data_IF_651077604348
#
_entry.id   IF_651077604348
#
_cell.length_a   1.000
_cell.length_b   1.000
_cell.length_c   1.000
_cell.angle_alpha   90.00
_cell.angle_beta   90.00
_cell.angle_gamma   90.00
#
_symmetry.space_group_name_H-M   'P 1'
#
loop_
_entity.id
_entity.type
_entity.pdbx_description
1 polymer ?
#
# COMPACT_ATOMS: atom_id res chain seq x y z
N UNK A 1 -28.96 3.73 25.59
CA UNK A 1 -28.33 2.54 25.15
C UNK A 1 -28.59 2.36 23.91
N UNK A 2 -27.95 2.61 22.66
CA UNK A 2 -28.55 1.54 21.42
C UNK A 2 -27.21 0.56 21.27
N UNK A 3 -27.63 -0.50 21.26
CA UNK A 3 -27.23 -2.04 20.89
C UNK A 3 -27.12 -1.97 19.37
N UNK A 4 -26.05 -1.72 19.01
CA UNK A 4 -26.21 -1.64 17.57
C UNK A 4 -26.18 -2.64 17.33
N UNK A 5 -27.49 -3.28 16.58
CA UNK A 5 -27.55 -4.82 15.87
C UNK A 5 -26.04 -4.89 15.47
N UNK A 6 -25.35 -6.23 15.85
CA UNK A 6 -23.98 -6.83 15.08
C UNK A 6 -24.71 -7.63 13.88
N UNK A 7 -24.85 -7.02 12.81
CA UNK A 7 -24.78 -8.25 11.63
C UNK A 7 -23.73 -8.77 11.64
N UNK A 8 -24.22 -9.68 11.13
CA UNK A 8 -23.64 -10.98 11.06
C UNK A 8 -22.27 -10.83 9.88
N UNK A 9 -20.87 -10.58 10.73
CA UNK A 9 -19.86 -9.86 9.73
C UNK A 9 -19.42 -11.53 8.97
N UNK A 10 -19.05 -10.93 7.61
CA UNK A 10 -18.74 -12.42 6.59
C UNK A 10 -17.22 -12.85 7.48
N UNK A 11 -17.13 -14.45 7.71
CA UNK A 11 -15.49 -14.31 8.20
C UNK A 11 -14.78 -14.55 6.96
N UNK A 12 -13.43 -13.97 7.72
CA UNK A 12 -12.53 -13.80 6.82
C UNK A 12 -12.02 -15.55 5.79
N UNK A 13 -12.44 -16.07 4.72
CA UNK A 13 -12.01 -17.19 4.53
C UNK A 13 -11.23 -16.71 3.06
N UNK A 14 -10.57 -16.02 2.96
CA UNK A 14 -9.63 -15.70 1.91
C UNK A 14 -8.51 -14.00 2.20
N UNK A 15 -7.36 -14.47 2.09
CA UNK A 15 -6.85 -13.00 2.26
C UNK A 15 -5.96 -12.57 1.26
N UNK A 16 -6.46 -11.57 0.57
CA UNK A 16 -5.71 -10.79 -0.44
C UNK A 16 -4.78 -10.11 -0.38
N UNK A 17 -3.76 -10.49 -0.16
CA UNK A 17 -2.28 -9.68 0.04
C UNK A 17 -1.75 -9.12 -1.27
N UNK A 18 -1.69 -7.74 -1.38
CA UNK A 18 -0.82 -6.65 -2.11
C UNK A 18 0.38 -6.35 -1.73
N UNK A 19 1.58 -7.28 -2.17
CA UNK A 19 2.57 -6.85 -2.06
C UNK A 19 3.44 -6.05 -2.93
N UNK A 20 3.70 -4.57 -2.58
CA UNK A 20 4.39 -3.74 -3.41
C UNK A 20 4.98 -2.57 -2.64
N UNK A 21 5.59 -1.73 -3.50
CA UNK A 21 6.80 -0.96 -3.63
C UNK A 21 5.99 0.64 -3.62
N UNK A 22 6.40 1.53 -2.84
CA UNK A 22 5.54 3.25 -3.36
C UNK A 22 6.25 3.25 -4.67
N UNK A 23 4.54 4.02 -5.89
CA UNK A 23 4.80 4.37 -6.83
C UNK A 23 4.72 2.88 -7.67
N UNK A 24 4.57 1.88 -7.39
CA UNK A 24 4.20 0.90 -8.39
C UNK A 24 2.54 0.90 -8.95
N UNK A 25 2.08 1.67 -9.46
CA UNK A 25 0.32 1.75 -9.55
C UNK A 25 -0.42 0.96 -8.34
N UNK A 26 0.23 0.48 -7.43
CA UNK A 26 -0.85 -0.63 -6.29
C UNK A 26 -2.01 0.29 -6.09
N UNK A 27 -2.16 2.11 -5.81
CA UNK A 27 -2.84 2.76 -5.22
C UNK A 27 -3.85 2.13 -6.70
N UNK A 28 -3.81 2.79 -7.87
CA UNK A 28 -4.89 2.52 -8.95
C UNK A 28 -5.21 0.66 -9.06
N UNK A 29 -4.73 -0.21 -8.96
CA UNK A 29 -5.15 -1.56 -8.79
C UNK A 29 -5.84 -1.87 -7.47
N UNK A 30 -5.65 -1.23 -6.45
CA UNK A 30 -6.28 -1.44 -5.44
C UNK A 30 -7.93 -0.37 -5.36
N UNK A 31 -7.73 0.69 -5.56
CA UNK A 31 -9.04 1.41 -6.26
C UNK A 31 -10.18 0.57 -7.27
N UNK A 32 -9.58 -0.25 -8.28
CA UNK A 32 -10.56 -0.87 -9.40
C UNK A 32 -10.65 -1.91 -8.31
N UNK A 33 -10.20 -2.84 -7.92
CA UNK A 33 -10.21 -4.02 -6.83
C UNK A 33 -11.12 -3.40 -5.70
N UNK A 34 -11.19 -2.45 -5.22
CA UNK A 34 -12.23 -1.96 -4.09
C UNK A 34 -12.99 -2.12 -5.04
N UNK A 35 -13.86 -1.42 -6.27
CA UNK A 35 -14.98 -1.22 -6.87
C UNK A 35 -15.68 -2.21 -7.49
N UNK A 36 -15.13 -3.51 -7.03
CA UNK A 36 -15.33 -4.74 -7.61
C UNK A 36 -16.13 -5.32 -6.64
N UNK A 37 -16.46 -4.86 -5.33
CA UNK A 37 -17.24 -5.03 -4.31
C UNK A 37 -17.07 -6.44 -3.65
N UNK A 38 -15.62 -7.22 -4.22
CA UNK A 38 -15.62 -8.85 -3.99
C UNK A 38 -14.37 -9.10 -3.53
N UNK A 39 -13.25 -8.00 -3.93
CA UNK A 39 -11.63 -8.09 -3.27
C UNK A 39 -11.28 -7.51 -1.65
N UNK A 40 -12.69 -7.23 -0.73
CA UNK A 40 -12.29 -6.66 0.06
C UNK A 40 -12.18 -5.14 -0.02
N UNK A 41 -11.74 -4.79 0.98
CA UNK A 41 -10.70 -2.97 0.95
C UNK A 41 -9.17 -3.13 1.18
N UNK A 42 -8.65 -3.27 -0.34
CA UNK A 42 -7.22 -3.26 0.02
C UNK A 42 -6.39 -1.47 -0.08
N UNK A 43 -6.57 -1.51 1.38
CA UNK A 43 -6.03 -0.11 1.99
C UNK A 43 -4.52 -0.08 2.61
N UNK A 44 -3.96 0.54 2.79
CA UNK A 44 -2.49 0.28 3.75
C UNK A 44 -2.66 0.31 5.41
N UNK A 45 -3.63 -0.74 5.74
CA UNK A 45 -3.69 -0.58 6.89
C UNK A 45 -2.60 -0.85 7.93
N UNK A 46 -1.35 -1.17 6.91
CA UNK A 46 -0.56 -0.90 8.09
C UNK A 46 0.16 0.40 8.04
N UNK A 47 -0.28 1.66 7.34
CA UNK A 47 0.39 2.47 7.33
C UNK A 47 -0.33 3.58 8.47
N UNK A 48 0.49 3.67 9.62
CA UNK A 48 -0.44 4.62 10.77
C UNK A 48 -0.14 6.11 10.72
N UNK A 49 0.61 6.89 9.29
CA UNK A 49 0.71 7.59 8.75
C UNK A 49 -0.73 8.83 8.15
N UNK A 50 -1.92 7.91 8.02
CA UNK A 50 -2.98 8.17 6.49
C UNK A 50 -3.89 8.75 7.63
N UNK A 51 -4.84 9.38 7.02
CA UNK A 51 -6.21 9.77 7.10
C UNK A 51 -7.15 8.80 7.48
N UNK A 52 -7.27 7.45 6.53
CA UNK A 52 -7.68 6.74 6.94
C UNK A 52 -7.22 5.79 8.63
N UNK A 53 -6.40 5.65 8.60
CA UNK A 53 -5.74 5.21 10.02
C UNK A 53 -6.58 6.19 11.00
N UNK A 54 -6.29 7.19 11.20
CA UNK A 54 -6.37 7.99 12.19
C UNK A 54 -8.29 8.01 12.25
N UNK A 55 -8.72 7.77 11.22
CA UNK A 55 -10.24 8.24 11.17
C UNK A 55 -10.93 6.93 11.43
N UNK A 56 -10.29 5.06 11.22
CA UNK A 56 -10.49 4.02 11.94
C UNK A 56 -10.23 4.13 13.38
N UNK A 57 -9.24 4.75 13.57
CA UNK A 57 -8.52 4.66 14.90
C UNK A 57 -9.56 5.38 16.19
N UNK A 58 -10.09 6.28 15.29
CA UNK A 58 -11.09 7.33 16.71
C UNK A 58 -12.04 6.90 16.65
N UNK A 59 -12.92 6.06 15.21
CA UNK A 59 -14.15 5.46 15.15
C UNK A 59 -14.02 4.06 16.26
N UNK A 60 -13.10 3.64 16.56
CA UNK A 60 -12.99 2.47 16.47
C UNK A 60 -12.21 2.15 18.23
N UNK A 61 -11.61 3.17 18.24
CA UNK A 61 -10.40 2.59 19.84
C UNK A 61 -9.48 2.33 19.80
N UNK A 62 -8.86 1.63 18.26
CA UNK A 62 -7.95 0.86 18.29
C UNK A 62 -6.89 1.30 17.00
N UNK A 63 -5.34 1.33 17.19
CA UNK A 63 -5.19 0.80 18.28
C UNK A 63 -4.89 1.99 19.84
N UNK A 64 -4.40 1.02 20.92
CA UNK A 64 -4.41 2.01 22.07
C UNK A 64 -2.86 2.46 22.09
N UNK A 65 -2.77 3.41 22.68
CA UNK A 65 -1.52 4.13 22.97
C UNK A 65 -1.02 2.70 24.45
N UNK A 66 0.41 2.54 24.17
CA UNK A 66 1.05 2.22 25.34
C UNK A 66 1.45 3.41 26.06
N UNK A 67 2.27 2.80 27.73
CA UNK A 67 2.84 4.13 28.72
C UNK A 67 4.10 5.25 28.00
N UNK A 68 4.16 4.88 26.92
CA UNK A 68 5.25 5.57 26.49
C UNK A 68 4.56 6.45 25.27
N UNK A 69 3.64 5.62 24.89
CA UNK A 69 2.56 6.71 23.40
C UNK A 69 2.05 7.37 24.15
N UNK A 70 1.50 7.22 25.41
CA UNK A 70 0.78 8.08 25.90
C UNK A 70 1.55 9.44 26.71
N UNK A 71 2.78 9.22 27.33
CA UNK A 71 3.54 10.41 28.02
C UNK A 71 3.75 10.92 26.68
N UNK A 72 4.43 10.31 25.91
CA UNK A 72 5.05 10.90 24.21
C UNK A 72 3.92 11.85 23.38
N UNK A 73 2.68 11.23 23.49
CA UNK A 73 1.72 11.50 22.54
C UNK A 73 1.06 13.13 23.60
N UNK A 74 0.62 12.61 24.66
CA UNK A 74 -0.02 14.14 25.52
C UNK A 74 1.07 15.66 25.03
N UNK A 75 2.48 15.26 24.82
CA UNK A 75 3.53 16.43 24.34
C UNK A 75 3.37 16.89 22.86
N UNK A 76 2.99 15.46 21.63
CA UNK A 76 2.89 15.66 20.79
C UNK A 76 1.69 16.60 20.62
N UNK A 77 0.63 16.14 20.87
CA UNK A 77 -0.67 16.97 21.01
C UNK A 77 -0.63 18.19 21.45
N UNK A 78 -0.11 18.63 22.15
CA UNK A 78 0.20 20.16 23.03
C UNK A 78 0.73 20.92 21.38
N UNK A 79 1.68 20.10 20.70
CA UNK A 79 2.23 20.59 19.19
C UNK A 79 1.21 20.70 17.79
N UNK A 80 0.07 20.10 18.66
CA UNK A 80 -0.87 20.20 17.09
C UNK A 80 -0.93 19.09 16.17
N UNK A 81 0.08 18.39 17.08
CA UNK A 81 0.40 16.59 16.29
C UNK A 81 -0.60 15.77 16.51
N UNK A 82 -0.01 14.69 16.08
CA UNK A 82 -1.03 13.25 16.01
C UNK A 82 -0.36 13.00 17.35
N UNK A 83 -0.72 12.01 18.06
CA UNK A 83 -0.21 11.50 19.31
C UNK A 83 0.56 10.47 18.93
N UNK A 84 0.63 9.76 18.17
CA UNK A 84 1.72 8.76 17.36
C UNK A 84 2.87 9.38 16.14
N UNK A 85 3.97 8.70 16.34
CA UNK A 85 4.75 8.88 15.48
C UNK A 85 5.60 7.65 15.10
N UNK A 86 5.76 6.32 16.07
CA UNK A 86 6.30 5.72 16.02
C UNK A 86 4.72 4.44 16.33
N UNK A 87 5.24 3.37 15.69
CA UNK A 87 4.44 1.86 16.21
C UNK A 87 4.73 1.28 17.49
N UNK A 88 5.73 1.80 17.87
CA UNK A 88 5.97 1.57 19.26
C UNK A 88 5.15 1.80 20.15
N UNK A 89 4.70 3.19 19.95
CA UNK A 89 3.57 3.54 21.13
C UNK A 89 2.29 2.73 21.28
N UNK A 90 2.14 1.90 20.63
CA UNK A 90 0.95 1.62 20.36
C UNK A 90 1.16 -0.01 21.46
N UNK A 91 0.38 -0.68 21.83
CA UNK A 91 0.56 -1.82 22.40
C UNK A 91 0.63 -2.54 21.65
N UNK A 92 1.13 -3.76 21.79
CA UNK A 92 1.05 -5.25 20.77
C UNK A 92 -0.70 -5.55 20.91
N UNK A 93 -1.24 -5.79 22.34
CA UNK A 93 -2.81 -6.40 22.07
C UNK A 93 -3.09 -6.08 21.63
N UNK A 94 -3.29 -4.37 21.00
CA UNK A 94 -4.23 -3.37 20.84
C UNK A 94 -3.63 -3.43 19.08
N UNK A 95 -2.95 -3.83 19.18
CA UNK A 95 -2.61 -3.99 17.71
C UNK A 95 -3.45 -4.90 16.70
N UNK A 96 -3.24 -5.86 17.34
CA UNK A 96 -3.48 -7.21 17.11
C UNK A 96 -5.35 -6.94 17.17
N UNK A 97 -5.69 -6.49 18.07
CA UNK A 97 -7.56 -5.86 17.94
C UNK A 97 -7.81 -5.03 16.72
N UNK A 98 -6.85 -4.04 16.64
CA UNK A 98 -6.70 -3.26 15.58
C UNK A 98 -6.54 -4.19 14.26
N UNK A 99 -5.65 -5.08 13.95
CA UNK A 99 -5.72 -6.03 12.21
C UNK A 99 -7.29 -6.50 12.66
N UNK A 100 -7.44 -7.24 13.46
CA UNK A 100 -8.45 -8.38 13.67
C UNK A 100 -9.73 -7.97 13.28
N UNK A 101 -10.05 -6.43 14.11
CA UNK A 101 -11.57 -5.13 13.38
C UNK A 101 -10.69 -4.35 12.25
N UNK A 102 -9.74 -4.37 11.62
CA UNK A 102 -9.64 -3.91 10.38
C UNK A 102 -10.17 -5.28 9.12
N UNK A 103 -10.00 -6.41 9.46
CA UNK A 103 -10.66 -7.34 8.84
C UNK A 103 -12.38 -7.54 8.99
N UNK A 104 -12.72 -7.51 10.11
CA UNK A 104 -14.05 -8.07 10.57
C UNK A 104 -14.67 -6.73 9.70
N UNK A 105 -14.51 -5.27 9.71
CA UNK A 105 -15.41 -4.49 8.84
C UNK A 105 -15.33 -4.67 6.89
N UNK A 106 -14.01 -4.79 6.73
CA UNK A 106 -13.37 -4.72 5.34
C UNK A 106 -13.51 -5.52 4.58
N UNK A 107 -14.17 -7.39 5.55
CA UNK A 107 -14.23 -8.22 4.14
C UNK A 107 -15.80 -8.11 3.53
N UNK A 108 -15.21 -7.81 2.97
CA UNK A 108 -16.62 -8.65 1.63
C UNK A 108 -17.82 -9.79 1.54
N UNK A 109 -18.58 -9.41 1.43
CA UNK A 109 -19.79 -10.62 1.30
C UNK A 109 -18.92 -12.06 1.03
N UNK A 110 -18.53 -11.96 0.19
CA UNK A 110 -17.63 -13.27 -0.58
C UNK A 110 -16.60 -13.64 0.49
N UNK A 111 -16.51 -13.36 1.65
CA UNK A 111 -15.26 -13.69 2.59
C UNK A 111 -14.05 -13.62 2.23
N UNK A 112 -13.74 -12.56 1.41
CA UNK A 112 -12.48 -11.42 0.90
C UNK A 112 -12.01 -10.56 1.67
N UNK A 113 -10.59 -10.83 2.71
CA UNK A 113 -9.96 -9.76 3.40
C UNK A 113 -9.06 -9.20 2.35
N UNK A 114 -9.03 -7.79 1.41
CA UNK A 114 -7.70 -7.13 0.87
C UNK A 114 -6.88 -6.65 1.81
N UNK A 115 -5.51 -6.02 1.29
CA UNK A 115 -4.48 -5.41 2.45
C UNK A 115 -3.48 -4.85 1.03
N UNK A 116 -3.48 -3.77 1.46
CA UNK A 116 -1.95 -3.48 0.16
C UNK A 116 -1.09 -3.07 1.21
N UNK A 117 0.27 -3.70 1.03
CA UNK A 117 1.54 -3.51 1.87
C UNK A 117 2.72 -2.73 1.12
N UNK A 118 3.32 -1.75 1.68
CA UNK A 118 4.53 -1.69 1.46
C UNK A 118 5.73 -2.53 2.31
N UNK A 119 6.52 -2.82 1.30
CA UNK A 119 7.77 -3.86 2.70
C UNK A 119 8.38 -3.21 4.22
N UNK A 120 8.02 -1.87 4.02
CA UNK A 120 9.07 -1.33 5.04
C UNK A 120 7.82 -1.13 6.28
N UNK A 121 6.57 -1.29 5.97
CA UNK A 121 5.22 -1.11 6.93
C UNK A 121 4.71 -2.53 6.82
N UNK A 122 5.20 -3.95 6.35
CA UNK A 122 5.03 -5.09 6.73
C UNK A 122 6.18 -5.46 7.73
N UNK A 123 7.42 -5.13 7.25
CA UNK A 123 8.28 -5.40 8.37
C UNK A 123 7.97 -4.66 9.60
N UNK A 124 7.98 -3.07 9.64
CA UNK A 124 7.53 -2.69 10.81
C UNK A 124 6.95 -2.92 11.84
N UNK A 125 5.67 -3.36 11.07
CA UNK A 125 4.29 -3.12 11.60
C UNK A 125 3.68 -4.79 11.88
N UNK A 126 4.43 -5.41 11.37
CA UNK A 126 3.87 -7.13 11.70
C UNK A 126 5.54 -7.69 11.84
N UNK A 127 6.06 -8.25 10.63
CA UNK A 127 7.59 -9.03 11.06
C UNK A 127 8.50 -8.78 12.29
N UNK A 128 8.50 -7.44 12.44
CA UNK A 128 9.46 -6.95 13.79
C UNK A 128 8.78 -7.22 14.99
N UNK A 129 7.03 -7.39 14.90
CA UNK A 129 6.35 -7.93 16.21
C UNK A 129 6.05 -9.02 16.30
N UNK A 130 6.82 -9.78 15.62
CA UNK A 130 6.35 -11.64 15.60
C UNK A 130 4.88 -11.82 14.93
N UNK A 131 4.60 -11.22 14.09
CA UNK A 131 3.42 -11.36 13.13
C UNK A 131 3.77 -11.52 11.73
N UNK A 132 2.96 -11.93 10.60
CA UNK A 132 3.54 -11.95 9.49
C UNK A 132 1.56 -12.09 9.22
N UNK A 133 1.23 -12.46 7.64
CA UNK A 133 0.18 -12.20 6.91
C UNK A 133 -0.71 -13.92 7.40
N UNK A 134 -0.32 -14.82 8.19
CA UNK A 134 -1.19 -15.77 9.06
C UNK A 134 -1.92 -15.28 9.83
N UNK A 135 -1.39 -13.85 10.50
CA UNK A 135 -2.14 -13.41 11.74
C UNK A 135 -3.84 -13.75 11.37
N UNK A 136 -4.68 -13.22 10.56
CA UNK A 136 -5.75 -13.41 10.23
C UNK A 136 -6.42 -14.74 9.77
N UNK A 137 -5.64 -15.87 9.56
CA UNK A 137 -5.82 -17.76 9.60
C UNK A 137 -6.99 -17.58 8.82
N UNK A 138 -6.83 -17.24 7.56
CA UNK A 138 -7.18 -17.50 5.83
C UNK A 138 -5.93 -17.48 5.32
N UNK A 139 -6.36 -18.49 3.96
CA UNK A 139 -5.44 -18.82 3.35
C UNK A 139 -5.43 -17.50 2.40
N UNK A 140 -3.88 -17.51 2.34
CA UNK A 140 -3.60 -16.48 0.90
C UNK A 140 -3.35 -16.32 0.42
N UNK A 141 -3.74 -15.28 -0.23
CA UNK A 141 -3.75 -15.22 -1.83
C UNK A 141 -2.76 -13.83 -2.50
N UNK A 142 -1.45 -14.06 -2.26
CA UNK A 142 -0.16 -13.02 -2.57
C UNK A 142 -0.14 -12.73 -4.08
N UNK A 143 -0.81 -11.06 -4.45
CA UNK A 143 -0.78 -10.69 -5.54
C UNK A 143 0.99 -9.92 -5.42
N UNK A 144 1.83 -9.71 -6.32
CA UNK A 144 2.81 -8.88 -6.28
C UNK A 144 2.91 -7.37 -7.66
N UNK A 145 2.79 -6.78 -7.25
CA UNK A 145 3.06 -5.36 -8.71
C UNK A 145 4.49 -5.08 -8.30
N UNK A 146 4.87 -5.13 -9.56
CA UNK A 146 6.11 -4.28 -10.21
C UNK A 146 5.85 -3.11 -10.65
N UNK A 147 6.89 -2.36 -11.08
CA UNK A 147 7.23 -1.34 -12.36
C UNK A 147 8.25 -1.47 -12.69
N UNK A 148 8.35 -2.06 -13.92
CA UNK A 148 9.24 -2.37 -15.22
C UNK A 148 10.13 -1.17 -15.33
N UNK A 149 9.67 -0.10 -15.25
CA UNK A 149 9.80 1.46 -15.47
C UNK A 149 11.08 1.91 -13.72
N UNK A 150 11.83 1.59 -13.25
CA UNK A 150 12.01 2.31 -12.18
C UNK A 150 12.58 3.32 -11.85
N UNK A 151 13.04 3.93 -13.21
CA UNK A 151 13.53 5.04 -12.97
C UNK A 151 12.47 6.79 -13.01
N UNK A 152 11.07 6.25 -13.79
CA UNK A 152 10.17 6.78 -14.01
C UNK A 152 9.38 6.92 -12.15
N UNK A 153 9.35 5.00 -11.51
CA UNK A 153 9.16 5.12 -10.24
C UNK A 153 9.68 6.04 -9.20
N UNK A 154 10.89 5.71 -9.62
CA UNK A 154 11.94 7.22 -8.79
C UNK A 154 11.25 8.46 -8.69
N UNK A 155 11.73 8.87 -10.22
CA UNK A 155 10.95 10.43 -10.22
C UNK A 155 9.51 10.47 -9.53
N UNK A 156 8.82 9.47 -9.63
CA UNK A 156 7.55 9.85 -9.27
C UNK A 156 7.65 9.73 -7.62
N UNK A 157 8.22 8.97 -7.11
CA UNK A 157 8.26 9.16 -5.49
C UNK A 157 8.99 10.29 -5.16
N UNK A 158 10.02 10.85 -5.82
CA UNK A 158 10.89 11.96 -5.34
C UNK A 158 9.58 13.46 -5.18
N UNK A 159 8.79 13.25 -6.79
CA UNK A 159 7.81 14.35 -6.65
C UNK A 159 6.92 14.06 -5.75
N UNK A 160 6.23 12.83 -5.49
CA UNK A 160 5.24 12.94 -4.48
C UNK A 160 5.75 13.38 -3.20
N UNK A 161 6.96 12.95 -2.55
CA UNK A 161 7.57 13.48 -1.44
C UNK A 161 7.61 15.10 -1.33
N UNK A 162 8.30 15.63 -2.41
CA UNK A 162 8.57 16.86 -2.49
C UNK A 162 7.33 17.36 -2.49
N UNK A 163 6.50 17.36 -3.40
CA UNK A 163 4.81 17.68 -3.09
C UNK A 163 3.35 17.49 -2.34
N UNK A 164 4.05 16.34 -1.15
CA UNK A 164 3.33 15.89 -0.40
C UNK A 164 1.77 15.33 -1.42
N UNK A 165 2.10 15.20 -2.48
CA UNK A 165 0.77 14.54 -2.80
C UNK A 165 1.15 13.26 -3.62
N UNK A 166 -0.06 12.21 -2.88
CA UNK A 166 0.43 10.86 -2.87
C UNK A 166 0.03 10.22 -3.83
N UNK A 167 -1.07 10.63 -4.84
CA UNK A 167 -2.38 10.25 -5.54
C UNK A 167 -3.26 11.48 -6.38
N UNK A 168 -4.02 11.16 -6.99
CA UNK A 168 -4.20 12.34 -8.18
C UNK A 168 -5.34 13.17 -7.23
N UNK A 169 -6.08 12.64 -6.44
CA UNK A 169 -7.36 13.55 -5.90
C UNK A 169 -6.66 14.09 -4.57
N UNK A 170 -5.25 14.22 -4.51
CA UNK A 170 -4.31 15.35 -3.37
C UNK A 170 -3.97 16.40 -4.21
N UNK A 171 -3.87 17.76 -3.68
CA UNK A 171 -3.40 18.63 -4.14
C UNK A 171 -2.05 19.06 -4.12
N UNK A 172 -1.14 19.30 -4.75
CA UNK A 172 0.56 19.06 -4.42
C UNK A 172 0.61 20.89 -3.79
N UNK A 173 1.21 20.35 -2.35
CA UNK A 173 1.52 21.62 -1.23
C UNK A 173 2.60 22.86 -1.95
N UNK A 174 3.62 21.82 -3.04
CA UNK A 174 4.74 22.63 -3.80
C UNK A 174 4.95 22.08 -5.04
N UNK A 175 5.37 23.29 -5.97
CA UNK A 175 6.00 22.23 -7.06
C UNK A 175 7.20 21.83 -6.53
N UNK A 176 7.01 20.17 -7.14
CA UNK A 176 8.34 19.65 -7.25
C UNK A 176 9.66 20.33 -8.48
N UNK A 177 11.19 20.04 -7.73
CA UNK A 177 12.16 20.57 -8.61
C UNK A 177 12.98 19.86 -8.30
N UNK A 178 13.41 19.47 -9.71
CA UNK A 178 14.76 18.35 -9.93
C UNK A 178 15.98 18.19 -9.77
N UNK A 179 16.08 17.11 -8.70
CA UNK A 179 16.61 16.26 -8.07
C UNK A 179 17.91 15.08 -8.30
N UNK A 180 19.22 15.09 -8.92
CA UNK A 180 19.58 14.28 -9.26
C UNK A 180 19.80 13.41 -8.18
N UNK A 181 20.26 13.57 -7.13
CA UNK A 181 20.87 13.01 -6.06
C UNK A 181 19.58 12.45 -5.53
N UNK A 182 18.31 12.97 -5.31
CA UNK A 182 16.70 12.23 -4.92
C UNK A 182 16.80 11.47 -5.73
N UNK A 183 16.61 11.64 -6.84
CA UNK A 183 16.20 10.10 -7.90
C UNK A 183 17.29 9.22 -7.37
N UNK A 184 18.56 8.95 -7.35
CA UNK A 184 19.24 8.39 -7.12
C UNK A 184 19.15 7.42 -5.85
N UNK A 185 18.67 8.24 -4.89
CA UNK A 185 18.16 7.72 -3.37
C UNK A 185 16.79 7.18 -3.37
N UNK A 186 16.17 7.36 -4.20
CA UNK A 186 14.46 7.22 -4.09
C UNK A 186 15.12 5.27 -5.14
N UNK A 187 16.32 5.50 -6.19
CA UNK A 187 16.47 4.16 -6.78
C UNK A 187 16.17 3.15 -6.21
N UNK A 188 17.83 3.07 -4.97
CA UNK A 188 18.26 2.45 -3.65
C UNK A 188 17.20 2.01 -2.88
N UNK A 189 16.45 3.32 -2.70
CA UNK A 189 15.47 2.86 -1.86
C UNK A 189 14.29 1.71 -2.03
N UNK A 190 13.31 1.59 -3.49
CA UNK A 190 12.86 0.90 -3.94
C UNK A 190 13.45 -0.06 -4.53
N UNK A 191 14.63 -0.36 -5.38
CA UNK A 191 15.53 -1.89 -5.34
C UNK A 191 15.86 -2.48 -3.67
N UNK A 192 15.90 -1.70 -2.81
CA UNK A 192 15.76 -2.41 -1.60
C UNK A 192 14.44 -3.16 -1.26
N UNK A 193 13.24 -1.90 -1.17
CA UNK A 193 12.08 -2.59 -0.60
C UNK A 193 11.95 -3.73 -1.64
N UNK A 194 12.30 -3.93 -3.19
CA UNK A 194 11.63 -4.86 -3.92
C UNK A 194 12.62 -6.23 -3.90
N UNK A 195 14.04 -6.37 -3.28
CA UNK A 195 14.68 -7.22 -2.85
C UNK A 195 14.40 -8.25 -1.95
N UNK A 196 13.90 -7.20 -1.03
CA UNK A 196 13.27 -7.52 0.77
C UNK A 196 12.00 -8.38 0.45
N UNK A 197 11.10 -7.87 -0.71
CA UNK A 197 10.14 -8.79 -1.35
C UNK A 197 10.25 -9.77 -1.20
N UNK A 198 11.43 -10.07 -2.49
CA UNK A 198 12.08 -11.06 -3.33
C UNK A 198 12.81 -12.47 -2.12
N UNK A 199 13.60 -11.79 -0.99
CA UNK A 199 13.93 -12.82 -0.40
C UNK A 199 12.78 -13.17 1.21
N UNK A 200 11.42 -12.28 1.27
CA UNK A 200 10.88 -12.81 2.18
C UNK A 200 9.96 -14.08 1.63
N UNK A 201 9.37 -14.05 0.29
CA UNK A 201 8.83 -14.88 -0.80
C UNK A 201 9.64 -16.39 -1.15
N UNK A 202 10.69 -15.71 -1.51
CA UNK A 202 11.81 -16.70 -1.71
C UNK A 202 12.04 -17.84 -0.39
N UNK A 203 12.19 -17.02 1.00
CA UNK A 203 12.57 -17.80 2.65
C UNK A 203 11.19 -18.62 2.69
N UNK A 204 9.92 -18.42 2.59
CA UNK A 204 8.56 -18.80 2.71
C UNK A 204 8.40 -19.74 1.51
N UNK A 205 8.85 -20.11 0.36
CA UNK A 205 8.87 -20.45 -1.00
C UNK A 205 7.17 -20.01 -1.11
N UNK A 206 7.07 -18.58 -1.57
CA UNK A 206 5.92 -18.18 -1.50
C UNK A 206 6.05 -17.81 -3.29
N UNK A 207 5.27 -18.19 -3.20
CA UNK A 207 5.02 -17.93 -5.86
C UNK A 207 3.83 -16.96 -5.17
N UNK A 208 4.08 -15.89 -5.74
CA UNK A 208 2.92 -14.82 -5.52
C UNK A 208 2.44 -14.69 -7.19
N UNK A 209 1.51 -13.99 -7.37
CA UNK A 209 0.68 -13.87 -8.80
C UNK A 209 1.60 -12.30 -8.87
N UNK A 210 2.12 -12.66 -9.93
CA UNK A 210 2.98 -11.03 -10.50
C UNK A 210 2.66 -10.68 -11.59
N UNK A 211 2.25 -9.20 -10.92
CA UNK A 211 1.30 -8.04 -12.53
C UNK A 211 2.33 -7.06 -12.72
N UNK A 212 2.46 -6.27 -13.83
CA UNK A 212 2.95 -5.00 -13.59
C UNK A 212 2.41 -3.64 -13.91
N UNK A 213 2.87 -2.67 -13.26
CA UNK A 213 1.88 -1.37 -13.61
C UNK A 213 1.83 -1.34 -15.07
N UNK A 214 2.91 -1.79 -16.45
CA UNK A 214 2.90 -2.04 -17.66
C UNK A 214 1.80 -2.67 -18.37
N UNK A 215 1.68 -3.96 -17.44
CA UNK A 215 0.41 -4.36 -18.03
C UNK A 215 -0.57 -3.87 -17.59
N UNK A 216 -0.99 -3.65 -16.27
CA UNK A 216 -1.94 -3.31 -15.58
C UNK A 216 -2.52 -1.93 -16.69
N UNK A 217 -2.02 -0.58 -16.59
CA UNK A 217 -2.09 0.18 -17.77
C UNK A 217 -2.08 -0.09 -19.11
N UNK A 218 -1.65 -1.42 -19.83
CA UNK A 218 -1.41 -1.92 -20.90
C UNK A 218 -3.28 -2.86 -21.13
N UNK A 219 -3.51 -3.08 -20.43
CA UNK A 219 -4.53 -3.91 -20.43
C UNK A 219 -5.53 -4.32 -18.91
N UNK A 220 -5.89 -3.60 -18.51
CA UNK A 220 -6.19 -3.18 -17.07
C UNK A 220 -7.60 -3.94 -16.59
N UNK A 221 -8.27 -4.63 -17.95
CA UNK A 221 -9.38 -5.58 -17.84
C UNK A 221 -8.84 -6.84 -18.15
N UNK A 222 -8.09 -7.32 -18.59
CA UNK A 222 -7.22 -8.42 -18.46
C UNK A 222 -6.89 -8.62 -17.29
N UNK A 223 -5.93 -8.09 -16.74
CA UNK A 223 -5.21 -8.11 -15.49
C UNK A 223 -6.10 -8.08 -14.33
N UNK A 224 -6.97 -7.56 -14.26
CA UNK A 224 -7.59 -7.57 -12.76
C UNK A 224 -8.75 -8.61 -12.91
N UNK A 225 -9.04 -9.34 -14.13
CA UNK A 225 -10.21 -10.38 -14.67
C UNK A 225 -9.21 -11.95 -13.70
N UNK A 226 -7.19 -11.64 -14.16
CA UNK A 226 -6.82 -12.58 -13.49
C UNK A 226 -6.43 -12.54 -11.88
N UNK A 227 -6.29 -11.37 -11.39
CA UNK A 227 -6.27 -11.09 -10.12
C UNK A 227 -7.79 -11.78 -9.42
N UNK A 228 -8.93 -11.71 -10.03
CA UNK A 228 -9.92 -12.02 -9.57
C UNK A 228 -10.11 -12.93 -9.55
N UNK A 229 -9.80 -13.78 -10.38
CA UNK A 229 -9.45 -15.13 -10.85
C UNK A 229 -8.79 -16.07 -9.87
N UNK A 230 -7.31 -15.00 -9.42
CA UNK A 230 -6.78 -16.04 -8.37
C UNK A 230 -7.16 -16.05 -7.15
N UNK A 231 -8.08 -15.01 -6.66
CA UNK A 231 -8.59 -15.23 -5.43
C UNK A 231 -10.08 -15.92 -6.10
N UNK A 232 -10.52 -16.82 -6.79
CA UNK A 232 -11.36 -17.70 -6.90
C UNK A 232 -12.76 -16.88 -6.89
N UNK A 233 -12.58 -15.46 -7.45
CA UNK A 233 -13.83 -14.71 -7.49
C UNK A 233 -13.84 -14.04 -8.91
N UNK A 234 -14.47 -14.36 -9.80
CA UNK A 234 -14.13 -13.88 -11.23
C UNK A 234 -15.47 -12.89 -11.46
N UNK A 235 -15.10 -12.42 -12.11
CA UNK A 235 -16.05 -11.01 -12.31
C UNK A 235 -16.28 -11.10 -13.50
N UNK A 236 -17.57 -10.35 -14.17
CA UNK A 236 -18.16 -10.41 -15.69
C UNK A 236 -17.91 -8.55 -16.08
N UNK A 237 -17.81 -7.82 -15.07
CA UNK A 237 -17.33 -6.71 -15.38
C UNK A 237 -16.19 -6.00 -14.64
N UNK A 238 -15.08 -5.47 -15.56
CA UNK A 238 -14.15 -4.69 -14.59
C UNK A 238 -14.64 -3.13 -14.41
N UNK A 239 -14.86 -3.31 -12.89
CA UNK A 239 -15.28 -1.45 -12.72
C UNK A 239 -14.15 -0.26 -13.03
N UNK A 240 -14.57 0.59 -13.93
CA UNK A 240 -14.01 2.09 -13.69
C UNK A 240 -12.41 2.28 -12.61
N UNK A 241 -12.00 2.76 -13.08
CA UNK A 241 -10.97 3.27 -11.64
C UNK A 241 -11.41 4.51 -10.98
N UNK A 242 -11.23 4.71 -9.57
CA UNK A 242 -11.81 5.91 -9.18
C UNK A 242 -10.22 7.07 -8.87
N UNK A 243 -9.55 6.12 -8.80
CA UNK A 243 -8.14 7.06 -9.27
C UNK A 243 -7.55 6.98 -10.20
N UNK A 244 -7.35 8.52 -11.35
CA UNK A 244 -6.90 8.12 -12.86
C UNK A 244 -5.82 8.45 -12.75
N UNK A 245 -4.72 8.12 -13.72
CA UNK A 245 -3.27 7.74 -14.03
C UNK A 245 -2.79 9.05 -13.75
N UNK A 246 -1.71 9.84 -12.95
CA UNK A 246 -0.89 10.98 -13.20
C UNK A 246 -0.17 10.95 -13.81
N UNK A 247 -0.43 11.09 -15.48
CA UNK A 247 -0.05 11.92 -16.59
C UNK A 247 0.86 12.85 -16.36
N UNK A 248 2.40 12.89 -16.48
CA UNK A 248 2.57 14.35 -16.95
C UNK A 248 3.98 14.13 -17.46
N UNK A 249 3.92 15.19 -18.44
CA UNK A 249 5.15 15.39 -19.44
C UNK A 249 6.33 16.15 -18.52
N UNK A 250 6.20 16.14 -17.00
CA UNK A 250 7.18 16.81 -16.62
C UNK A 250 7.81 15.65 -15.89
N UNK A 251 7.31 14.34 -15.91
CA UNK A 251 8.28 13.22 -15.26
C UNK A 251 8.95 12.64 -16.54
N UNK A 252 8.35 12.57 -18.03
CA UNK A 252 9.44 12.28 -19.40
C UNK A 252 10.48 13.63 -19.65
N UNK A 253 9.94 14.59 -19.13
CA UNK A 253 11.39 15.35 -18.82
C UNK A 253 12.17 15.29 -17.91
N UNK A 254 11.62 15.14 -16.70
CA UNK A 254 13.10 14.85 -16.03
C UNK A 254 13.77 13.32 -16.11
N UNK A 255 12.88 12.47 -16.91
CA UNK A 255 13.62 11.06 -17.38
C UNK A 255 14.75 11.49 -18.10
N UNK A 256 14.35 11.58 -19.00
CA UNK A 256 15.62 12.20 -20.28
C UNK A 256 16.52 13.04 -19.53
N UNK A 257 16.52 14.05 -18.78
CA UNK A 257 17.67 14.63 -17.89
C UNK A 257 18.26 13.97 -17.00
N UNK A 258 18.09 12.62 -16.66
CA UNK A 258 18.11 12.12 -15.78
C UNK A 258 19.16 11.37 -16.33
N UNK A 259 18.31 10.57 -17.62
CA UNK A 259 19.36 9.12 -18.14
C UNK A 259 20.39 10.27 -19.18
N UNK A 260 20.33 11.80 -19.43
CA UNK A 260 21.46 11.97 -19.86
C UNK A 260 22.45 12.74 -18.90
N UNK A 261 22.32 12.70 -17.90
CA UNK A 261 23.34 12.79 -17.20
C UNK A 261 23.84 12.04 -16.15
N UNK A 262 23.42 10.51 -16.19
CA UNK A 262 23.64 9.54 -15.32
C UNK A 262 23.10 8.20 -16.16
N UNK A 263 24.23 8.34 -17.58
CA UNK A 263 23.38 6.75 -18.55
C UNK A 263 24.06 5.29 -17.65
N UNK A 264 24.45 5.52 -16.42
CA UNK A 264 24.57 4.09 -15.82
C UNK A 264 23.22 3.42 -15.51
N UNK A 265 22.32 4.50 -15.26
CA UNK A 265 20.62 3.91 -15.02
C UNK A 265 19.77 3.59 -16.48
N UNK A 266 20.67 3.57 -17.56
CA UNK A 266 19.48 3.43 -18.89
C UNK A 266 18.69 2.05 -19.06
N UNK A 267 19.36 0.97 -17.94
CA UNK A 267 19.02 -0.40 -17.90
C UNK A 267 17.46 -0.64 -17.39
N UNK A 268 17.96 0.25 -16.29
CA UNK A 268 16.70 0.86 -15.40
C UNK A 268 15.01 1.51 -15.85
N UNK A 269 15.87 1.46 -16.87
CA UNK A 269 14.36 2.87 -17.84
C UNK A 269 14.20 1.91 -18.53
N UNK A 270 13.28 0.89 -18.38
CA UNK A 270 12.07 -0.17 -19.61
C UNK A 270 11.52 1.42 -20.57
N UNK A 271 11.72 0.31 -21.43
CA UNK A 271 10.57 1.30 -22.38
C UNK A 271 9.78 0.40 -22.50
N UNK A 272 8.70 1.23 -22.35
CA UNK A 272 6.99 1.02 -22.86
C UNK A 272 6.81 0.33 -23.83
#
# INVERSE_FOLDING_TARGET
MQQHKIADQPATTCLLAIASVHRTGSTLLCSILRATGAAGMPMEYLNIHTKNFTNFRNENSLPKLNLKGVVVGALRKATGRNAWRNIEYFSDSSWRQYLDRAAAVNTTPNGVFGIKMHFNQYDEHMLQRGLDASHWGAPIKWVRITRDNEVRQAISLVRAEQSNQWNSNMSAMREPIYDEQAIVNALETISTANKNWDAYFAKLSISPLHVTYEQLTRDMDSTVRRIMSHINTPIDLVPEPQTKRQSDGASAQWERQFLESRPEFASRAATI
#
